data_IF_452136454647
#
_entry.id   IF_452136454647
#
_cell.length_a   1.000
_cell.length_b   1.000
_cell.length_c   1.000
_cell.angle_alpha   90.00
_cell.angle_beta   90.00
_cell.angle_gamma   90.00
#
_symmetry.space_group_name_H-M   'P 1'
#
loop_
_entity.id
_entity.type
_entity.pdbx_description
1 polymer ?
#
# COMPACT_ATOMS: atom_id res chain seq x y z
N UNK A 1 87.85 29.57 -3.70
CA UNK A 1 87.61 30.89 -4.49
C UNK A 1 86.19 30.80 -4.81
N UNK A 2 85.13 32.13 -4.12
CA UNK A 2 85.12 33.26 -4.73
C UNK A 2 83.76 33.10 -4.89
N UNK A 3 83.09 33.31 -4.02
CA UNK A 3 82.47 34.66 -4.13
C UNK A 3 81.12 34.89 -4.95
N UNK A 4 79.77 35.21 -4.49
CA UNK A 4 79.51 36.31 -3.97
C UNK A 4 78.28 36.64 -4.07
N UNK A 5 77.21 37.19 -3.12
CA UNK A 5 76.30 37.71 -3.26
C UNK A 5 74.72 38.42 -3.58
N UNK A 6 73.90 37.99 -2.93
CA UNK A 6 72.51 39.14 -2.99
C UNK A 6 72.76 40.54 -3.54
N UNK A 7 71.48 41.08 -3.46
CA UNK A 7 69.90 40.95 -2.90
C UNK A 7 69.43 41.34 -3.51
N UNK A 8 68.15 41.46 -3.24
CA UNK A 8 67.33 42.49 -3.13
C UNK A 8 66.05 42.28 -3.64
N UNK A 9 64.58 42.35 -2.77
CA UNK A 9 63.68 43.59 -2.74
C UNK A 9 62.38 42.72 -3.17
N UNK A 10 61.36 43.04 -2.32
CA UNK A 10 60.28 43.84 -2.68
C UNK A 10 58.96 42.75 -3.11
N UNK A 11 58.46 42.39 -1.79
CA UNK A 11 56.91 42.94 -1.66
C UNK A 11 55.85 42.64 -2.25
N UNK A 12 55.17 41.22 -2.74
CA UNK A 12 53.75 41.62 -2.79
C UNK A 12 52.56 40.81 -2.14
N UNK A 13 52.10 41.11 -1.19
CA UNK A 13 50.83 40.54 -0.41
C UNK A 13 50.10 39.84 -1.33
N UNK A 14 49.80 38.08 -1.54
CA UNK A 14 49.19 37.35 -1.95
C UNK A 14 47.51 37.27 -1.09
N UNK A 15 47.00 37.61 -1.92
CA UNK A 15 45.59 37.49 -1.23
C UNK A 15 44.88 36.14 -1.04
N UNK A 16 45.07 35.73 0.08
CA UNK A 16 44.05 34.19 0.15
C UNK A 16 42.71 34.08 -0.07
N UNK A 17 43.29 33.58 -1.06
CA UNK A 17 41.58 32.91 -1.93
C UNK A 17 40.66 32.17 -0.87
N UNK A 18 39.83 32.40 -0.01
CA UNK A 18 39.01 31.56 0.51
C UNK A 18 38.43 30.59 -0.57
N UNK A 19 39.10 29.24 -0.08
CA UNK A 19 37.99 28.23 -1.11
C UNK A 19 36.94 27.86 0.03
N UNK A 20 35.63 28.10 -0.51
CA UNK A 20 34.82 28.20 -0.35
C UNK A 20 34.16 26.60 -0.34
N UNK A 21 34.63 25.54 0.44
CA UNK A 21 33.97 24.23 1.04
C UNK A 21 32.73 24.38 0.71
N UNK A 22 32.43 23.46 0.15
CA UNK A 22 30.85 23.35 -1.07
C UNK A 22 30.22 22.43 0.17
N UNK A 23 29.72 23.60 1.09
CA UNK A 23 28.49 22.66 1.90
C UNK A 23 27.83 21.63 1.33
N UNK A 24 27.83 20.27 2.02
CA UNK A 24 27.37 19.52 1.61
C UNK A 24 25.59 20.07 1.58
N UNK A 25 25.07 20.10 0.15
CA UNK A 25 23.58 20.08 0.16
C UNK A 25 22.99 18.84 0.78
N UNK A 26 22.36 19.35 1.75
CA UNK A 26 21.39 18.44 2.55
C UNK A 26 21.04 17.28 1.75
N UNK A 27 20.41 16.06 1.11
CA UNK A 27 20.27 14.89 0.96
C UNK A 27 18.32 15.58 0.96
N UNK A 28 18.24 16.15 0.17
CA UNK A 28 16.72 17.13 0.52
C UNK A 28 15.57 15.44 0.14
N UNK A 29 14.83 15.67 1.15
CA UNK A 29 13.22 14.72 0.87
C UNK A 29 12.68 14.90 -0.17
N UNK A 30 12.77 13.90 -1.15
CA UNK A 30 12.00 13.86 -2.34
C UNK A 30 10.49 13.95 -1.74
N UNK A 31 10.03 15.22 -1.29
CA UNK A 31 8.51 15.04 -0.71
C UNK A 31 8.03 15.79 -1.94
N UNK A 32 7.09 15.15 -2.56
CA UNK A 32 5.95 15.50 -3.97
C UNK A 32 5.56 16.75 -3.26
N UNK A 33 5.70 17.78 -3.88
CA UNK A 33 4.61 18.74 -3.59
C UNK A 33 3.68 19.18 -4.41
N UNK A 34 2.68 18.47 -4.31
CA UNK A 34 1.61 18.75 -4.95
C UNK A 34 0.80 19.95 -4.14
N UNK A 35 0.67 20.96 -5.31
CA UNK A 35 0.31 21.87 -4.87
C UNK A 35 -1.69 22.25 -4.98
N UNK A 36 -2.06 22.13 -3.67
CA UNK A 36 -3.46 22.13 -3.51
C UNK A 36 -3.74 21.07 -2.79
N UNK A 37 -3.58 19.83 -2.63
CA UNK A 37 -3.89 18.62 -2.16
C UNK A 37 -3.42 18.42 -1.10
N UNK A 38 -4.31 18.29 0.23
CA UNK A 38 -3.48 18.16 1.49
C UNK A 38 -3.50 16.84 1.65
N UNK A 39 -2.02 17.04 2.48
CA UNK A 39 -1.24 15.48 2.47
C UNK A 39 -2.04 14.81 3.13
N UNK A 40 -2.37 15.41 4.47
CA UNK A 40 -2.85 14.52 5.57
C UNK A 40 -4.31 13.63 4.92
N UNK A 41 -5.16 14.33 4.01
CA UNK A 41 -6.11 13.71 3.42
C UNK A 41 -5.82 12.93 2.53
N UNK A 42 -4.97 13.14 1.96
CA UNK A 42 -4.16 11.83 1.35
C UNK A 42 -3.42 10.76 1.98
N UNK A 43 -2.77 10.98 3.05
CA UNK A 43 -2.30 9.89 3.87
C UNK A 43 -3.73 9.25 4.60
N UNK A 44 -4.84 9.32 4.97
CA UNK A 44 -6.17 9.13 5.67
C UNK A 44 -6.83 8.36 5.07
N UNK A 45 -6.82 8.93 3.07
CA UNK A 45 -7.31 7.94 2.25
C UNK A 45 -6.34 6.79 2.10
N UNK A 46 -5.37 6.83 1.29
CA UNK A 46 -4.14 5.41 1.74
C UNK A 46 -4.20 4.45 2.85
N UNK A 47 -4.63 5.43 4.63
CA UNK A 47 -4.54 4.34 5.57
C UNK A 47 -5.82 3.48 5.86
N UNK A 48 -6.93 4.01 5.38
CA UNK A 48 -7.98 3.28 4.87
C UNK A 48 -7.90 2.36 3.91
N UNK A 49 -7.57 2.67 2.73
CA UNK A 49 -7.35 1.48 2.14
C UNK A 49 -6.43 0.44 2.58
N UNK A 50 -5.04 1.14 3.32
CA UNK A 50 -4.69 -0.35 3.58
C UNK A 50 -4.58 -1.41 4.87
N UNK A 51 -5.87 -0.46 5.74
CA UNK A 51 -6.51 -1.78 6.61
C UNK A 51 -7.74 -2.03 5.53
N UNK A 52 -8.05 -1.76 4.83
CA UNK A 52 -9.00 -2.69 3.75
C UNK A 52 -8.28 -3.76 3.56
N UNK A 53 -7.07 -3.82 2.44
CA UNK A 53 -5.81 -4.59 1.89
C UNK A 53 -5.66 -5.33 3.22
N UNK A 54 -5.34 -5.06 4.74
CA UNK A 54 -5.37 -5.91 5.14
C UNK A 54 -6.11 -7.03 5.89
N UNK A 55 -7.28 -6.22 5.73
CA UNK A 55 -8.39 -7.07 5.57
C UNK A 55 -8.76 -8.29 4.59
N UNK A 56 -8.72 -7.98 3.70
CA UNK A 56 -8.61 -8.96 2.38
C UNK A 56 -7.50 -10.02 3.18
N UNK A 57 -6.22 -9.57 2.96
CA UNK A 57 -5.10 -10.42 3.31
C UNK A 57 -5.94 -11.75 4.37
N UNK A 58 -6.23 -11.14 5.66
CA UNK A 58 -6.38 -11.82 6.90
C UNK A 58 -7.97 -12.66 6.62
N UNK A 59 -8.43 -12.06 5.33
CA UNK A 59 -10.52 -12.53 5.02
C UNK A 59 -10.19 -14.10 4.19
N UNK A 60 -9.18 -13.56 3.04
CA UNK A 60 -8.49 -14.66 1.97
C UNK A 60 -7.72 -15.90 2.72
N UNK A 61 -6.62 -15.76 3.65
CA UNK A 61 -6.07 -16.92 4.08
C UNK A 61 -6.82 -17.61 5.08
N UNK A 62 -7.90 -17.17 5.75
CA UNK A 62 -9.17 -18.05 6.62
C UNK A 62 -9.85 -18.77 5.46
N UNK A 63 -10.24 -17.93 4.27
CA UNK A 63 -11.12 -18.94 3.22
C UNK A 63 -10.22 -19.87 2.94
N UNK A 64 -8.77 -19.10 2.79
CA UNK A 64 -7.56 -20.54 2.00
C UNK A 64 -7.97 -21.99 2.77
N UNK A 65 -7.86 -21.88 4.25
CA UNK A 65 -7.58 -22.63 5.26
C UNK A 65 -8.96 -23.55 5.11
N UNK A 66 -10.43 -23.12 4.93
CA UNK A 66 -11.50 -23.69 4.83
C UNK A 66 -11.76 -24.58 3.93
N UNK A 67 -11.75 -24.18 2.60
CA UNK A 67 -12.00 -24.72 1.60
C UNK A 67 -11.22 -26.28 1.12
N UNK A 68 -11.84 -27.20 0.68
CA UNK A 68 -11.08 -28.53 0.83
C UNK A 68 -10.51 -28.53 -0.82
N UNK A 69 -11.30 -28.23 -1.81
CA UNK A 69 -10.52 -27.87 -3.53
C UNK A 69 -9.30 -27.43 -3.20
N UNK A 70 -8.28 -28.11 -3.97
CA UNK A 70 -6.65 -27.02 -4.33
C UNK A 70 -6.96 -26.53 -5.52
N UNK A 71 -7.75 -26.32 -6.37
CA UNK A 71 -8.08 -24.98 -6.86
C UNK A 71 -8.71 -23.62 -5.95
N UNK A 72 -9.29 -23.71 -4.89
CA UNK A 72 -10.29 -22.66 -4.34
C UNK A 72 -9.20 -22.42 -3.03
N UNK A 73 -8.35 -23.74 -2.43
CA UNK A 73 -7.30 -23.02 -1.97
C UNK A 73 -5.92 -21.88 -2.78
N UNK A 74 -5.35 -22.22 -3.34
CA UNK A 74 -4.69 -21.50 -4.80
C UNK A 74 -5.23 -19.95 -4.93
N UNK A 75 -6.28 -20.12 -5.35
CA UNK A 75 -7.09 -19.17 -5.61
C UNK A 75 -6.93 -18.17 -4.25
N UNK A 76 -7.55 -18.69 -3.05
CA UNK A 76 -7.59 -17.60 -1.97
C UNK A 76 -6.04 -17.55 -1.62
N UNK A 77 -4.95 -18.40 -1.88
CA UNK A 77 -3.91 -17.94 -1.45
C UNK A 77 -2.89 -16.89 -1.99
N UNK A 78 -3.66 -16.94 -3.49
CA UNK A 78 -3.31 -16.10 -4.63
C UNK A 78 -3.30 -14.58 -4.43
N UNK A 79 -5.11 -14.32 -3.57
CA UNK A 79 -5.86 -13.23 -3.12
C UNK A 79 -5.38 -13.14 -2.38
N UNK A 80 -5.21 -13.17 -1.11
CA UNK A 80 -4.07 -12.78 0.15
C UNK A 80 -3.13 -12.50 -0.17
N UNK A 81 -2.23 -13.17 -1.35
CA UNK A 81 -0.96 -12.30 -1.17
C UNK A 81 -0.88 -11.23 -2.09
N UNK A 82 -2.06 -10.75 -3.24
CA UNK A 82 -2.31 -9.56 -3.86
C UNK A 82 -2.66 -8.53 -3.24
N UNK A 83 -3.47 -8.86 -2.20
CA UNK A 83 -3.75 -7.71 -0.30
C UNK A 83 -2.64 -7.84 -0.31
N UNK A 84 -1.30 -8.83 0.65
CA UNK A 84 -0.41 -8.30 1.13
C UNK A 84 0.31 -6.96 0.59
N UNK A 85 0.13 -7.51 -1.31
CA UNK A 85 1.41 -6.77 -2.33
C UNK A 85 0.95 -5.05 -1.98
N UNK A 86 -0.48 -5.02 -2.68
CA UNK A 86 -1.46 -3.89 -2.51
C UNK A 86 -1.13 -3.35 -0.77
N UNK A 87 -0.97 -3.61 0.27
CA UNK A 87 -0.68 -2.95 1.42
C UNK A 87 0.46 -2.44 1.80
N UNK A 88 1.56 -3.35 1.13
CA UNK A 88 2.55 -2.96 0.81
C UNK A 88 3.11 -1.60 -0.23
N UNK A 89 2.55 -1.28 -1.27
CA UNK A 89 2.35 -0.23 -2.03
C UNK A 89 1.92 0.70 -1.49
N UNK A 90 0.84 0.47 -0.77
CA UNK A 90 -0.21 1.67 0.50
C UNK A 90 1.15 1.82 1.03
N UNK A 91 1.31 1.09 1.72
CA UNK A 91 2.49 2.10 3.13
C UNK A 91 3.75 2.47 2.60
N UNK A 92 4.37 2.17 1.43
CA UNK A 92 5.41 2.69 0.43
C UNK A 92 5.09 4.34 0.43
N UNK A 93 3.59 4.55 -0.22
CA UNK A 93 3.11 6.18 -0.39
C UNK A 93 2.76 6.64 0.60
N UNK A 94 1.90 6.20 1.67
CA UNK A 94 1.80 6.47 2.86
C UNK A 94 3.26 7.91 3.84
N UNK A 95 4.24 6.92 3.48
CA UNK A 95 5.46 7.12 4.29
C UNK A 95 6.14 8.47 2.95
N UNK A 96 6.03 8.46 1.33
CA UNK A 96 6.37 9.67 0.86
C UNK A 96 5.58 10.47 0.80
N UNK A 97 4.38 10.30 1.22
CA UNK A 97 3.21 11.65 1.89
C UNK A 97 3.55 12.16 3.09
N UNK A 98 4.67 11.64 4.00
CA UNK A 98 5.04 11.87 5.04
C UNK A 98 4.56 11.49 6.58
N UNK A 99 3.14 10.43 6.10
CA UNK A 99 2.41 9.95 6.86
C UNK A 99 3.01 8.47 7.74
N UNK A 100 2.44 7.78 8.87
CA UNK A 100 2.53 6.72 9.18
C UNK A 100 1.58 5.87 8.75
N UNK A 101 2.00 4.38 8.39
CA UNK A 101 1.02 3.51 8.04
C UNK A 101 0.69 2.75 8.88
N UNK A 102 -0.92 3.01 9.14
CA UNK A 102 -1.43 2.72 10.54
C UNK A 102 -1.14 1.57 11.40
N UNK A 103 -1.30 0.92 12.52
CA UNK A 103 -0.48 -0.11 12.87
C UNK A 103 -1.69 -0.88 12.82
N UNK A 104 -2.88 -0.67 12.34
CA UNK A 104 -4.04 -1.72 12.17
C UNK A 104 -4.86 -2.50 13.83
N UNK A 105 -4.89 -1.63 14.53
CA UNK A 105 -5.32 -2.09 16.06
C UNK A 105 -6.36 -2.25 16.14
N UNK A 106 -7.36 -1.21 15.21
CA UNK A 106 -8.81 -1.23 15.66
C UNK A 106 -9.81 -1.69 14.40
N UNK A 107 -9.19 -2.06 13.31
CA UNK A 107 -10.22 -2.57 12.37
C UNK A 107 -10.05 -4.23 12.21
N UNK A 108 -9.08 -4.62 13.05
CA UNK A 108 -8.56 -6.15 13.08
C UNK A 108 -9.71 -6.35 13.84
N UNK A 109 -9.63 -6.09 14.62
CA UNK A 109 -11.02 -6.51 15.74
C UNK A 109 -12.28 -6.38 15.65
N UNK A 110 -12.83 -5.25 14.09
CA UNK A 110 -14.33 -5.30 13.98
C UNK A 110 -14.01 -6.43 12.81
N UNK A 111 -13.48 -6.53 12.02
CA UNK A 111 -13.44 -7.90 11.12
C UNK A 111 -12.84 -9.37 11.32
N UNK A 112 -12.12 -9.31 12.44
CA UNK A 112 -12.27 -10.60 12.91
C UNK A 112 -13.31 -11.42 13.31
N UNK A 113 -14.61 -10.33 14.35
CA UNK A 113 -15.65 -10.75 14.47
C UNK A 113 -16.59 -10.94 13.26
N UNK A 114 -16.37 -10.51 12.27
CA UNK A 114 -17.18 -10.91 10.53
C UNK A 114 -16.80 -11.86 10.38
N UNK A 115 -15.31 -12.46 10.47
CA UNK A 115 -14.88 -13.69 10.07
C UNK A 115 -15.08 -14.70 10.72
N UNK A 116 -15.09 -14.64 12.19
CA UNK A 116 -15.49 -15.47 13.09
C UNK A 116 -17.05 -15.74 13.20
N UNK A 117 -17.82 -14.95 12.56
CA UNK A 117 -19.26 -15.46 12.29
C UNK A 117 -19.35 -16.37 11.39
N UNK A 118 -18.79 -16.32 10.53
CA UNK A 118 -18.64 -17.52 9.40
C UNK A 118 -17.72 -18.97 9.77
N UNK A 119 -16.86 -18.99 10.64
CA UNK A 119 -16.62 -20.11 11.84
C UNK A 119 -17.83 -20.85 12.57
N UNK A 120 -18.28 -19.54 13.26
CA UNK A 120 -19.44 -19.93 13.71
C UNK A 120 -21.13 -20.60 13.61
N UNK A 121 -21.07 -20.56 11.72
CA UNK A 121 -22.17 -21.58 11.52
C UNK A 121 -22.41 -22.70 11.30
N UNK A 122 -22.51 -23.55 12.53
CA UNK A 122 -22.65 -25.21 12.49
C UNK A 122 -23.58 -25.28 11.17
N UNK A 123 -23.24 -26.10 10.19
CA UNK A 123 -23.35 -26.73 9.02
C UNK A 123 -23.39 -25.09 7.33
N UNK A 124 -22.27 -24.14 8.18
CA UNK A 124 -22.44 -23.61 6.42
C UNK A 124 -20.91 -23.22 6.12
N UNK A 125 -20.28 -24.70 6.38
CA UNK A 125 -18.86 -24.94 5.66
C UNK A 125 -18.72 -25.46 3.89
N UNK A 126 -19.87 -25.14 3.93
CA UNK A 126 -20.13 -25.59 2.11
C UNK A 126 -19.02 -24.72 1.09
N UNK A 127 -18.27 -24.78 0.42
CA UNK A 127 -17.65 -24.25 -0.41
C UNK A 127 -18.76 -22.89 -0.88
N UNK A 128 -19.82 -23.30 -1.45
CA UNK A 128 -20.52 -22.10 -1.70
C UNK A 128 -20.50 -21.19 -0.52
N UNK A 129 -20.76 -21.22 0.84
CA UNK A 129 -21.39 -20.46 1.77
C UNK A 129 -19.72 -19.43 1.85
N UNK A 130 -18.27 -20.46 1.50
CA UNK A 130 -17.18 -19.22 1.76
C UNK A 130 -17.05 -18.25 0.85
N UNK A 131 -17.53 -19.01 -0.71
CA UNK A 131 -17.80 -17.93 -1.81
C UNK A 131 -18.39 -16.28 -1.56
N UNK A 132 -19.56 -16.94 -1.26
CA UNK A 132 -20.23 -15.63 -0.96
C UNK A 132 -19.81 -15.21 0.76
N UNK A 133 -19.21 -15.33 1.09
CA UNK A 133 -18.38 -14.52 2.31
C UNK A 133 -17.79 -13.88 1.60
N UNK A 134 -16.39 -14.27 0.75
CA UNK A 134 -15.58 -13.62 0.38
C UNK A 134 -16.06 -12.63 -1.06
N UNK A 135 -17.48 -12.94 -1.80
CA UNK A 135 -18.09 -12.04 -2.33
C UNK A 135 -18.56 -10.88 -1.83
N UNK A 136 -19.14 -11.09 -0.51
CA UNK A 136 -19.14 -9.81 0.45
C UNK A 136 -18.03 -8.85 0.45
N UNK A 137 -17.48 -9.40 1.09
CA UNK A 137 -15.55 -9.02 1.48
C UNK A 137 -14.93 -8.08 0.30
N UNK A 138 -15.02 -8.84 -0.94
CA UNK A 138 -14.49 -7.87 -2.06
C UNK A 138 -15.92 -6.62 -2.70
N UNK A 139 -17.22 -6.77 -2.49
CA UNK A 139 -18.09 -5.95 -2.29
C UNK A 139 -17.23 -4.57 -1.74
N UNK A 140 -17.25 -5.15 -0.53
CA UNK A 140 -16.35 -3.71 0.62
C UNK A 140 -15.66 -3.16 -0.15
N UNK A 141 -14.51 -3.98 -0.42
CA UNK A 141 -13.35 -3.81 -1.30
C UNK A 141 -13.48 -2.64 -1.66
N UNK A 142 -14.10 -2.81 -3.15
CA UNK A 142 -14.71 -2.09 -4.35
C UNK A 142 -15.29 -1.01 -3.75
N UNK A 143 -16.21 -0.90 -2.78
CA UNK A 143 -16.41 0.52 -2.07
C UNK A 143 -15.83 1.29 -1.58
N UNK A 144 -14.45 0.50 -0.81
CA UNK A 144 -13.37 1.61 -0.30
C UNK A 144 -12.83 2.73 -1.56
N UNK A 145 -12.39 1.51 -2.18
CA UNK A 145 -11.47 1.90 -3.61
C UNK A 145 -12.66 2.77 -4.23
N UNK A 146 -13.81 3.07 -4.56
CA UNK A 146 -14.42 4.08 -5.26
C UNK A 146 -14.80 5.23 -4.55
N UNK A 147 -14.97 4.96 -3.46
CA UNK A 147 -15.27 6.19 -2.38
C UNK A 147 -13.51 6.84 -2.15
N UNK A 148 -12.66 6.40 -2.66
CA UNK A 148 -11.11 6.97 -2.19
C UNK A 148 -10.81 7.58 -3.53
N UNK A 149 -11.40 6.86 -4.59
CA UNK A 149 -11.04 7.85 -6.21
C UNK A 149 -11.91 9.43 -6.07
N UNK A 150 -12.87 9.88 -5.37
CA UNK A 150 -13.85 10.56 -5.68
C UNK A 150 -13.00 11.64 -4.57
N UNK A 151 -12.09 11.46 -3.67
CA UNK A 151 -11.39 12.06 -3.19
C UNK A 151 -9.86 12.75 -3.86
N UNK A 152 -9.88 13.80 -4.13
CA UNK A 152 -8.66 14.85 -4.53
C UNK A 152 -7.22 14.17 -4.31
N UNK A 153 -6.62 13.73 -5.10
CA UNK A 153 -6.06 12.61 -5.20
C UNK A 153 -4.64 13.43 -6.37
N UNK A 154 -3.17 12.95 -5.50
CA UNK A 154 -2.62 13.68 -6.11
C UNK A 154 -2.04 12.28 -7.63
N UNK A 155 -1.59 12.73 -8.60
CA UNK A 155 -2.25 11.74 -9.95
C UNK A 155 -1.03 10.22 -9.56
N UNK A 156 -0.10 10.12 -9.24
CA UNK A 156 0.33 8.91 -9.00
C UNK A 156 -0.07 8.29 -7.43
N UNK A 157 -1.06 9.07 -6.90
CA UNK A 157 -1.54 8.18 -5.74
C UNK A 157 -2.81 7.66 -6.64
N UNK A 158 -3.40 8.33 -7.11
CA UNK A 158 -4.59 7.99 -8.22
C UNK A 158 -4.55 7.18 -8.84
N UNK A 159 -3.42 6.98 -9.25
CA UNK A 159 -3.06 5.97 -10.51
C UNK A 159 -2.90 4.57 -10.15
N UNK A 160 -2.17 4.75 -8.46
CA UNK A 160 -1.92 3.27 -7.64
C UNK A 160 -3.08 2.81 -7.29
N UNK A 161 -4.50 3.55 -6.77
CA UNK A 161 -5.55 3.36 -6.50
C UNK A 161 -6.43 3.01 -7.16
N UNK A 162 -6.71 3.26 -8.75
CA UNK A 162 -7.30 2.84 -9.93
C UNK A 162 -6.85 1.49 -9.87
N UNK A 163 -5.70 1.38 -10.13
CA UNK A 163 -5.05 0.13 -10.83
C UNK A 163 -5.42 -1.23 -9.07
N UNK A 164 -5.51 -0.35 -8.21
CA UNK A 164 -6.12 -1.82 -7.45
C UNK A 164 -7.44 -1.82 -7.63
N UNK A 165 -8.16 -1.02 -7.97
CA UNK A 165 -9.73 -0.84 -7.81
C UNK A 165 -9.85 -1.96 -8.76
N UNK A 166 -9.30 -2.23 -9.65
CA UNK A 166 -9.58 -2.35 -10.94
C UNK A 166 -9.13 -3.99 -10.84
N UNK A 167 -8.12 -4.47 -9.78
CA UNK A 167 -7.54 -5.76 -9.22
C UNK A 167 -8.89 -6.12 -8.27
N UNK A 168 -9.22 -5.53 -7.79
CA UNK A 168 -10.39 -5.73 -6.96
C UNK A 168 -11.93 -6.16 -7.23
N UNK A 169 -11.90 -5.18 -8.71
CA UNK A 169 -13.23 -5.70 -9.49
C UNK A 169 -13.41 -7.10 -9.98
N UNK A 170 -12.08 -7.37 -10.60
CA UNK A 170 -11.41 -8.53 -11.38
C UNK A 170 -11.27 -9.80 -10.60
N UNK A 171 -11.22 -9.77 -9.13
CA UNK A 171 -10.89 -10.55 -8.24
C UNK A 171 -12.95 -10.66 -7.74
N UNK A 172 -13.65 -9.60 -7.43
CA UNK A 172 -14.75 -10.00 -7.12
C UNK A 172 -15.96 -10.36 -8.52
N UNK A 173 -15.36 -10.40 -9.74
CA UNK A 173 -16.41 -11.14 -10.83
C UNK A 173 -15.54 -12.49 -10.87
N UNK A 174 -14.65 -12.65 -10.34
CA UNK A 174 -14.40 -15.00 -10.89
C UNK A 174 -14.76 -14.98 -9.27
N UNK A 175 -15.07 -14.40 -8.39
CA UNK A 175 -15.50 -15.28 -7.37
C UNK A 175 -16.83 -15.18 -7.60
N UNK A 176 -17.69 -13.83 -7.82
CA UNK A 176 -18.87 -14.04 -7.84
C UNK A 176 -19.52 -15.42 -9.05
N UNK A 177 -18.19 -15.50 -10.35
CA UNK A 177 -18.83 -16.63 -11.23
C UNK A 177 -18.35 -18.10 -10.54
N UNK A 178 -17.59 -18.11 -9.57
CA UNK A 178 -17.55 -19.19 -9.01
C UNK A 178 -18.40 -20.12 -7.70
N UNK A 179 -19.09 -18.76 -7.47
CA UNK A 179 -20.15 -19.05 -6.72
C UNK A 179 -21.50 -19.39 -7.67
N UNK A 180 -21.50 -18.49 -8.59
CA UNK A 180 -22.60 -19.30 -9.43
C UNK A 180 -22.92 -20.41 -9.78
N UNK A 181 -21.66 -21.19 -10.21
CA UNK A 181 -21.19 -22.11 -10.66
C UNK A 181 -21.24 -23.47 -9.71
N UNK A 182 -20.80 -22.64 -8.09
CA UNK A 182 -20.87 -23.55 -6.90
C UNK A 182 -22.82 -23.62 -6.95
N UNK A 183 -23.47 -22.82 -6.65
CA UNK A 183 -25.18 -22.34 -6.76
C UNK A 183 -25.65 -23.64 -7.76
N UNK A 184 -24.89 -23.62 -8.98
CA UNK A 184 -25.44 -24.56 -10.18
C UNK A 184 -25.46 -26.03 -10.24
N UNK A 185 -24.65 -26.30 -8.91
CA UNK A 185 -24.15 -27.83 -8.72
C UNK A 185 -24.58 -28.57 -7.57
N UNK A 186 -25.11 -27.45 -6.68
CA UNK A 186 -25.97 -28.14 -5.53
C UNK A 186 -27.06 -27.90 -6.00
#
# INVERSE_FOLDING_TARGET
MATSNDPTLAGTLAQATDLEVPTTESRGDNIVRNEGVDRSDVVDVLNDLLENSRDGEYGFKTCAEQVETSKAKQLFAARAEGCRQAGEELMQLIRRYGGEPASGGTAAGALHRGWVAVKGTVGADSELSILESCERGEDTAIARYRKALKADLPADVRELVQRQADGAQRNHDQIRDLRNAARAAS
#
